data_IF_648476946413
#
_entry.id   IF_648476946413
#
_cell.length_a   1.000
_cell.length_b   1.000
_cell.length_c   1.000
_cell.angle_alpha   90.00
_cell.angle_beta   90.00
_cell.angle_gamma   90.00
#
_symmetry.space_group_name_H-M   'P 1'
#
loop_
_entity.id
_entity.type
_entity.pdbx_description
1 polymer ?
#
# COMPACT_ATOMS: atom_id res chain seq x y z
N UNK A 1 2.35 -23.92 -22.30
CA UNK A 1 3.71 -23.44 -22.59
C UNK A 1 4.20 -22.14 -22.38
N UNK A 2 3.29 -21.25 -23.88
CA UNK A 2 4.03 -19.72 -23.93
C UNK A 2 3.83 -18.92 -23.10
N UNK A 3 2.74 -19.38 -22.55
CA UNK A 3 2.18 -17.90 -21.47
C UNK A 3 3.10 -17.78 -20.31
N UNK A 4 3.36 -19.06 -19.84
CA UNK A 4 3.97 -19.25 -18.32
C UNK A 4 5.25 -18.68 -19.06
N UNK A 5 6.21 -19.11 -20.12
CA UNK A 5 7.53 -18.78 -20.49
C UNK A 5 6.74 -16.96 -20.73
N UNK A 6 6.13 -16.58 -20.95
CA UNK A 6 6.07 -14.84 -21.17
C UNK A 6 5.73 -14.63 -19.99
N UNK A 7 5.38 -14.78 -18.79
CA UNK A 7 5.22 -14.49 -17.60
C UNK A 7 6.26 -14.60 -16.52
N UNK A 8 6.94 -15.92 -16.57
CA UNK A 8 8.83 -15.74 -16.30
C UNK A 8 9.30 -14.77 -16.43
N UNK A 9 9.65 -14.52 -17.57
CA UNK A 9 9.79 -13.66 -18.16
C UNK A 9 10.22 -11.89 -17.80
N UNK A 10 8.83 -11.64 -17.29
CA UNK A 10 8.29 -10.22 -16.51
C UNK A 10 8.99 -10.81 -15.21
N UNK A 11 9.55 -11.43 -14.76
CA UNK A 11 10.02 -12.03 -13.10
C UNK A 11 11.24 -11.37 -12.80
N UNK A 12 11.61 -10.43 -12.45
CA UNK A 12 12.57 -9.54 -11.83
C UNK A 12 13.18 -10.52 -10.37
N UNK A 13 14.18 -11.33 -10.22
CA UNK A 13 14.39 -11.63 -8.89
C UNK A 13 14.81 -10.59 -7.87
N UNK A 14 13.91 -10.53 -6.73
CA UNK A 14 13.82 -9.37 -5.90
C UNK A 14 14.85 -9.58 -4.68
N UNK A 15 15.86 -8.44 -5.36
CA UNK A 15 17.17 -8.35 -4.35
C UNK A 15 17.43 -7.16 -3.72
N UNK A 16 17.52 -7.14 -2.03
CA UNK A 16 17.20 -5.72 -1.65
C UNK A 16 18.11 -4.59 -1.97
N UNK A 17 19.58 -5.43 -2.89
CA UNK A 17 20.15 -4.58 -3.65
C UNK A 17 19.15 -3.41 -4.92
N UNK A 18 18.35 -4.22 -5.17
CA UNK A 18 17.30 -3.70 -6.56
C UNK A 18 16.85 -2.49 -5.92
N UNK A 19 16.26 -2.19 -4.73
CA UNK A 19 15.25 -1.20 -3.84
C UNK A 19 15.36 0.20 -3.94
N UNK A 20 16.76 0.59 -4.48
CA UNK A 20 16.92 1.80 -4.66
C UNK A 20 16.85 2.34 -6.33
N UNK A 21 17.14 1.46 -7.12
CA UNK A 21 17.02 1.77 -8.17
C UNK A 21 15.37 1.41 -8.83
N UNK A 22 14.60 0.41 -8.60
CA UNK A 22 13.57 0.28 -7.91
C UNK A 22 12.69 1.82 -8.08
N UNK A 23 13.21 2.41 -6.76
CA UNK A 23 12.58 3.38 -6.13
C UNK A 23 12.76 4.39 -7.12
N UNK A 24 13.78 4.60 -7.69
CA UNK A 24 13.96 6.02 -8.88
C UNK A 24 13.55 5.66 -9.87
N UNK A 25 13.29 4.48 -10.41
CA UNK A 25 12.43 4.26 -11.61
C UNK A 25 10.72 4.53 -11.11
N UNK A 26 10.27 4.29 -9.68
CA UNK A 26 8.83 4.47 -9.80
C UNK A 26 8.40 5.80 -9.66
N UNK A 27 9.69 6.88 -8.98
CA UNK A 27 9.71 7.87 -9.01
C UNK A 27 9.65 8.69 -10.36
N UNK A 28 10.33 8.60 -11.13
CA UNK A 28 10.16 8.78 -12.23
C UNK A 28 8.77 8.34 -13.07
N UNK A 29 8.22 7.37 -13.05
CA UNK A 29 7.17 7.36 -13.47
C UNK A 29 5.79 8.61 -12.45
N UNK A 30 6.11 8.51 -11.39
CA UNK A 30 5.45 9.24 -10.49
C UNK A 30 5.28 10.61 -11.35
N UNK A 31 6.61 11.32 -11.52
CA UNK A 31 6.96 12.64 -11.93
C UNK A 31 6.34 12.55 -13.63
N UNK A 32 6.23 11.62 -14.00
CA UNK A 32 5.27 11.58 -15.69
C UNK A 32 4.32 11.98 -15.59
N UNK A 33 3.33 10.57 -14.44
CA UNK A 33 1.93 10.31 -14.86
C UNK A 33 1.21 10.97 -13.75
N UNK A 34 1.80 11.42 -12.88
CA UNK A 34 0.50 12.10 -11.39
C UNK A 34 0.26 13.58 -11.61
N UNK A 35 -0.60 14.35 -11.15
CA UNK A 35 -1.49 13.86 -9.63
C UNK A 35 -1.83 12.45 -10.12
N UNK A 36 -2.21 11.75 -8.95
CA UNK A 36 -2.56 10.40 -8.93
C UNK A 36 -2.98 9.94 -7.79
N UNK A 37 -3.65 8.39 -7.76
CA UNK A 37 -3.95 7.91 -6.31
C UNK A 37 -3.22 6.63 -6.93
N UNK A 38 -1.85 6.38 -5.38
CA UNK A 38 -0.96 5.15 -5.67
C UNK A 38 -2.12 3.79 -5.30
N UNK A 39 -2.46 2.86 -5.73
CA UNK A 39 -2.44 1.91 -5.21
C UNK A 39 -1.62 0.52 -5.09
N UNK A 40 -1.19 -0.30 -4.00
CA UNK A 40 -0.27 -1.05 -3.99
C UNK A 40 -0.46 -2.04 -3.13
N UNK A 41 0.41 -2.96 -3.47
CA UNK A 41 -0.11 -4.51 -2.73
C UNK A 41 1.66 -4.79 -2.04
N UNK A 42 1.10 -5.55 -0.76
CA UNK A 42 2.51 -6.25 -0.80
C UNK A 42 3.53 -5.36 -0.36
N UNK A 43 4.59 -5.87 -0.62
CA UNK A 43 6.19 -5.14 -0.99
C UNK A 43 5.93 -3.69 -1.43
N UNK A 44 5.27 -3.85 -2.27
CA UNK A 44 4.81 -2.32 -2.86
C UNK A 44 4.60 -1.04 -2.09
N UNK A 45 4.02 -1.53 -0.59
CA UNK A 45 3.99 -0.33 0.56
C UNK A 45 5.16 0.22 0.28
N UNK A 46 5.98 -0.27 0.63
CA UNK A 46 7.34 0.52 0.74
C UNK A 46 7.33 1.76 -0.45
N UNK A 47 7.36 1.15 -1.79
CA UNK A 47 8.24 1.81 -2.73
C UNK A 47 6.48 3.13 -2.69
N UNK A 48 5.48 2.80 -2.41
CA UNK A 48 4.25 4.08 -2.76
C UNK A 48 4.40 4.80 -1.22
N UNK A 49 4.15 4.07 -0.25
CA UNK A 49 4.77 5.84 0.73
C UNK A 49 6.04 6.01 0.56
N UNK A 50 7.00 5.80 0.16
CA UNK A 50 8.95 6.62 0.21
C UNK A 50 8.23 7.40 -1.09
N UNK A 51 7.29 7.02 -2.07
CA UNK A 51 7.14 7.72 -3.48
C UNK A 51 5.86 9.27 -2.95
N UNK A 52 4.89 9.00 -2.00
CA UNK A 52 4.50 9.80 -1.14
C UNK A 52 5.38 10.58 -0.35
N UNK A 53 6.72 10.37 0.09
CA UNK A 53 7.15 10.65 1.17
C UNK A 53 8.32 11.29 0.31
N UNK A 54 8.59 11.09 -0.66
CA UNK A 54 9.36 12.14 -1.81
C UNK A 54 8.35 13.16 -2.72
N UNK A 55 7.12 13.00 -3.15
CA UNK A 55 6.24 13.73 -3.77
C UNK A 55 5.01 14.31 -3.43
N UNK A 56 4.83 14.50 -2.19
CA UNK A 56 3.67 14.72 -0.97
C UNK A 56 2.81 15.46 -2.08
N UNK A 57 2.80 16.46 -3.04
CA UNK A 57 2.34 17.70 -3.87
C UNK A 57 1.61 16.56 -5.52
N UNK A 58 2.36 15.66 -5.40
CA UNK A 58 2.00 14.69 -6.72
C UNK A 58 0.97 13.92 -6.11
N UNK A 59 1.38 12.75 -5.24
CA UNK A 59 0.40 12.08 -4.62
C UNK A 59 -0.80 12.24 -3.52
N UNK A 60 -1.94 12.06 -4.47
CA UNK A 60 -3.55 12.25 -3.99
C UNK A 60 -3.83 11.45 -2.73
N UNK A 61 -3.64 9.99 -2.77
CA UNK A 61 -3.57 9.09 -1.44
C UNK A 61 -2.38 7.76 -1.54
N UNK A 62 -2.92 7.46 -1.07
CA UNK A 62 -2.05 5.90 -1.10
C UNK A 62 -2.99 5.18 -0.66
N UNK A 63 -3.50 3.91 -0.92
CA UNK A 63 -4.07 2.76 -0.81
C UNK A 63 -3.20 1.68 -1.07
N UNK A 64 -3.04 1.18 0.42
CA UNK A 64 -2.06 -0.04 0.55
C UNK A 64 -3.01 -1.65 1.06
N UNK A 65 -3.05 -2.46 0.16
CA UNK A 65 -3.33 -3.30 0.31
C UNK A 65 -2.36 -4.64 0.57
N UNK A 66 -2.68 -5.21 1.93
CA UNK A 66 -1.17 -6.07 2.34
C UNK A 66 0.13 -5.41 2.69
N UNK A 67 -0.05 -4.43 3.41
CA UNK A 67 1.58 -3.69 2.79
C UNK A 67 2.30 -4.70 3.67
N UNK A 68 3.48 -5.35 2.77
CA UNK A 68 4.26 -6.08 4.03
C UNK A 68 5.63 -5.28 4.26
N UNK A 69 5.07 -4.32 3.33
CA UNK A 69 6.18 -3.14 4.40
C UNK A 69 6.08 -1.70 4.05
N UNK A 70 6.40 -0.52 4.86
CA UNK A 70 6.03 0.65 4.70
C UNK A 70 6.68 1.90 4.70
N UNK A 71 6.78 2.97 4.15
CA UNK A 71 8.18 4.05 4.45
C UNK A 71 8.67 4.39 5.34
N UNK A 72 9.36 5.18 5.00
CA UNK A 72 10.65 5.25 6.20
C UNK A 72 10.37 5.98 7.31
N UNK A 73 10.85 5.83 7.95
CA UNK A 73 10.07 6.37 9.82
C UNK A 73 10.66 7.62 10.40
N UNK A 74 11.76 8.42 9.32
CA UNK A 74 12.18 9.60 9.86
C UNK A 74 11.76 10.53 10.18
N UNK A 75 11.69 11.60 11.00
CA UNK A 75 10.52 12.50 11.76
C UNK A 75 10.08 13.13 10.22
N UNK A 76 10.81 14.09 9.50
CA UNK A 76 11.19 14.33 7.98
C UNK A 76 9.96 14.09 7.21
N UNK A 77 10.57 12.49 7.01
CA UNK A 77 9.83 11.68 6.02
C UNK A 77 8.07 11.29 6.48
N UNK A 78 7.90 11.34 7.69
CA UNK A 78 6.50 11.01 8.64
C UNK A 78 5.90 12.56 8.20
N UNK A 79 6.16 13.43 8.37
CA UNK A 79 5.62 14.84 8.26
C UNK A 79 5.09 15.02 7.02
N UNK A 80 6.07 14.80 6.06
CA UNK A 80 5.80 14.79 4.32
C UNK A 80 4.35 14.28 4.32
N UNK A 81 4.00 13.08 4.84
CA UNK A 81 2.84 12.34 4.78
C UNK A 81 1.43 13.30 5.20
N UNK A 82 1.96 14.02 6.05
CA UNK A 82 0.50 15.10 6.56
C UNK A 82 -0.38 14.96 5.37
N UNK A 83 -0.09 15.85 4.17
CA UNK A 83 -0.55 16.33 2.96
C UNK A 83 -1.93 14.93 2.69
N UNK A 84 -0.89 13.43 2.69
CA UNK A 84 -1.59 12.56 1.49
C UNK A 84 -2.01 11.52 2.64
N UNK A 85 -3.67 11.38 2.34
CA UNK A 85 -4.61 10.64 3.05
C UNK A 85 -4.23 9.15 2.71
N UNK A 86 -3.65 7.97 3.81
CA UNK A 86 -3.80 6.45 3.21
C UNK A 86 -4.81 5.51 4.12
N UNK A 87 -4.94 4.87 3.54
CA UNK A 87 -6.05 3.99 3.17
C UNK A 87 -5.02 2.24 3.72
N UNK A 88 -4.70 1.89 4.43
CA UNK A 88 -4.33 0.14 4.59
C UNK A 88 -5.28 -0.80 5.28
N UNK A 89 -5.57 -1.35 4.43
CA UNK A 89 -6.33 -3.00 3.99
C UNK A 89 -5.59 -3.93 4.19
N UNK A 90 -6.27 -4.72 5.07
CA UNK A 90 -5.25 -6.29 5.81
C UNK A 90 -6.93 -7.12 5.54
N UNK A 91 -6.05 -8.61 5.54
CA UNK A 91 -7.00 -9.72 5.06
C UNK A 91 -7.25 -10.36 6.51
N UNK A 92 -7.53 -11.63 6.24
CA UNK A 92 -7.73 -12.55 6.97
C UNK A 92 -6.43 -13.59 7.76
N UNK A 93 -5.86 -14.28 8.26
CA UNK A 93 -5.14 -15.26 8.77
C UNK A 93 -4.20 -14.43 9.43
N UNK A 94 -3.98 -13.32 9.44
CA UNK A 94 -2.82 -12.61 10.17
C UNK A 94 -2.08 -13.27 11.58
N UNK A 95 -2.77 -12.95 12.43
CA UNK A 95 -2.76 -14.21 13.58
C UNK A 95 -2.19 -15.18 13.48
N UNK A 96 -2.58 -16.03 12.73
CA UNK A 96 -2.13 -17.46 12.51
C UNK A 96 -0.63 -17.49 11.42
N UNK A 97 -0.19 -16.70 10.67
CA UNK A 97 1.10 -16.77 10.29
C UNK A 97 2.36 -16.38 11.06
N UNK A 98 3.37 -17.05 10.63
CA UNK A 98 4.73 -16.32 11.88
C UNK A 98 5.04 -15.05 11.88
N UNK A 99 5.03 -14.77 10.56
CA UNK A 99 5.64 -12.88 10.10
C UNK A 99 4.92 -12.36 10.13
N UNK A 100 3.73 -12.15 9.73
CA UNK A 100 2.70 -11.25 9.85
C UNK A 100 2.03 -10.49 10.94
N UNK A 101 2.03 -11.03 11.92
CA UNK A 101 1.72 -10.60 13.08
C UNK A 101 2.85 -9.02 13.35
N UNK A 102 3.95 -9.63 13.49
CA UNK A 102 5.38 -8.55 12.83
C UNK A 102 4.72 -7.31 11.75
N UNK A 103 4.38 -7.86 10.94
CA UNK A 103 4.78 -6.78 9.81
C UNK A 103 3.13 -5.98 10.05
N UNK A 104 2.17 -6.52 10.24
CA UNK A 104 1.24 -5.88 10.90
C UNK A 104 1.14 -4.62 11.94
N UNK A 105 1.85 -4.97 13.06
CA UNK A 105 2.60 -4.23 14.16
C UNK A 105 3.27 -3.15 13.59
N UNK A 106 4.23 -3.33 12.50
CA UNK A 106 5.23 -2.31 11.91
C UNK A 106 4.27 -1.68 11.00
N UNK A 107 2.85 -1.84 10.31
CA UNK A 107 2.44 -1.01 9.56
C UNK A 107 1.36 0.05 10.81
N UNK A 108 0.55 -0.39 12.07
CA UNK A 108 0.56 -0.35 13.02
C UNK A 108 1.07 1.33 13.33
N UNK A 109 2.26 1.04 14.31
CA UNK A 109 2.77 2.27 14.23
C UNK A 109 3.45 2.83 13.45
N UNK A 110 3.66 2.54 12.14
CA UNK A 110 3.71 3.90 11.21
C UNK A 110 2.40 4.40 10.96
N UNK A 111 1.52 3.85 11.09
CA UNK A 111 0.33 4.86 10.73
C UNK A 111 -0.16 5.53 11.85
N UNK A 112 0.31 4.99 13.11
CA UNK A 112 0.38 6.22 14.25
C UNK A 112 1.37 6.78 14.50
N UNK A 113 2.03 6.74 13.65
CA UNK A 113 3.32 7.78 13.60
C UNK A 113 3.05 9.35 12.51
N UNK A 114 2.21 8.72 11.54
CA UNK A 114 1.69 9.46 10.54
C UNK A 114 0.56 10.21 11.01
N UNK A 115 -0.13 9.90 11.56
CA UNK A 115 -1.22 10.00 12.52
C UNK A 115 -1.17 11.66 13.62
N UNK A 116 -0.20 11.22 14.46
CA UNK A 116 0.82 11.75 15.52
C UNK A 116 1.67 13.35 14.91
N UNK A 117 1.98 13.34 13.43
CA UNK A 117 2.42 14.11 12.61
C UNK A 117 1.40 14.68 12.21
N UNK A 118 0.13 14.53 12.28
CA UNK A 118 -1.24 15.25 11.63
C UNK A 118 -1.91 14.72 10.69
N UNK A 119 -1.06 13.39 9.83
CA UNK A 119 -1.81 13.16 8.78
C UNK A 119 -2.84 12.24 8.67
N UNK A 120 -3.21 11.72 7.97
CA UNK A 120 -4.47 11.02 8.18
C UNK A 120 -4.43 9.30 7.68
N UNK A 121 -4.27 8.74 8.30
CA UNK A 121 -4.03 7.10 8.25
C UNK A 121 -5.22 6.23 8.35
N UNK A 122 -6.20 5.50 7.59
CA UNK A 122 -6.95 4.56 8.03
C UNK A 122 -6.60 2.76 7.61
N UNK A 123 -7.19 2.02 8.83
CA UNK A 123 -6.96 0.94 8.53
C UNK A 123 -7.89 0.31 8.89
N UNK A 124 -8.33 -0.83 7.81
CA UNK A 124 -9.26 -1.30 7.92
C UNK A 124 -8.85 -3.26 7.72
N UNK A 125 -9.45 -3.88 8.93
CA UNK A 125 -9.09 -5.36 9.10
C UNK A 125 -10.64 -5.51 8.53
N UNK A 126 -10.12 -6.67 7.37
CA UNK A 126 -11.32 -6.97 6.25
C UNK A 126 -12.37 -7.56 7.19
N UNK A 127 -11.94 -9.04 8.21
CA UNK A 127 -12.78 -9.52 9.37
C UNK A 127 -13.72 -9.02 10.43
N UNK A 128 -12.80 -7.91 10.48
CA UNK A 128 -13.96 -6.72 11.70
C UNK A 128 -14.61 -6.26 11.22
N UNK A 129 -14.68 -5.59 9.77
CA UNK A 129 -16.01 -5.14 9.20
C UNK A 129 -16.36 -6.17 8.73
N UNK A 130 -16.85 -7.31 8.44
CA UNK A 130 -17.28 -8.43 8.03
C UNK A 130 -16.81 -9.15 6.74
N UNK A 131 -16.30 -8.59 5.88
CA UNK A 131 -15.20 -8.79 4.94
C UNK A 131 -14.49 -10.18 5.17
N UNK A 132 -14.95 -11.42 5.22
CA UNK A 132 -13.91 -12.81 5.39
C UNK A 132 -13.84 -13.44 4.27
N UNK A 133 -12.29 -14.24 4.68
CA UNK A 133 -11.73 -14.90 3.79
C UNK A 133 -11.05 -14.84 2.85
N UNK A 134 -10.81 -13.36 3.22
CA UNK A 134 -9.36 -12.89 2.51
C UNK A 134 -7.91 -13.37 2.67
N UNK A 135 -7.19 -13.81 2.01
CA UNK A 135 -5.57 -14.13 1.74
C UNK A 135 -5.03 -12.84 1.59
N UNK A 136 -3.59 -13.45 1.38
CA UNK A 136 -2.50 -12.05 1.35
C UNK A 136 -2.97 -11.65 -0.51
N UNK A 137 -3.69 -12.43 -1.51
CA UNK A 137 -3.71 -11.96 -2.58
C UNK A 137 -5.08 -11.39 -2.42
N UNK A 138 -5.56 -10.52 -2.36
CA UNK A 138 -6.89 -10.00 -1.64
C UNK A 138 -7.41 -10.25 -3.35
N UNK A 139 -6.37 -9.38 -4.08
CA UNK A 139 -7.41 -8.89 -5.64
C UNK A 139 -7.76 -10.44 -6.45
N UNK A 140 -7.46 -11.84 -6.03
CA UNK A 140 -7.65 -13.13 -7.00
C UNK A 140 -8.89 -13.64 -5.69
N UNK A 141 -9.13 -13.46 -4.55
CA UNK A 141 -9.71 -13.91 -3.33
C UNK A 141 -11.73 -13.67 -4.45
N UNK A 142 -11.96 -14.29 -4.23
CA UNK A 142 -13.76 -14.67 -4.56
C UNK A 142 -15.02 -13.21 -4.64
N UNK A 143 -14.07 -12.67 -3.44
CA UNK A 143 -15.05 -11.50 -2.93
C UNK A 143 -13.89 -10.37 -2.78
N UNK A 144 -13.40 -10.05 -4.21
CA UNK A 144 -12.46 -8.72 -4.30
C UNK A 144 -13.34 -7.86 -5.01
N UNK A 145 -14.29 -8.15 -5.66
CA UNK A 145 -15.24 -6.86 -5.69
C UNK A 145 -15.95 -6.17 -4.54
N UNK A 146 -16.30 -6.91 -3.40
CA UNK A 146 -16.38 -5.92 -1.89
C UNK A 146 -15.38 -5.27 -1.31
N UNK A 147 -14.02 -6.21 -1.36
CA UNK A 147 -12.87 -5.46 -0.94
C UNK A 147 -13.06 -3.76 -1.94
N UNK A 148 -13.02 -4.19 -3.67
CA UNK A 148 -12.81 -3.14 -4.17
C UNK A 148 -14.06 -2.22 -3.94
N UNK A 149 -14.96 -2.50 -3.81
CA UNK A 149 -15.88 -1.06 -3.19
C UNK A 149 -15.98 -0.54 -2.09
N UNK A 150 -15.41 -1.09 -1.12
CA UNK A 150 -14.86 -0.41 0.35
C UNK A 150 -13.77 0.89 -0.29
N UNK A 151 -12.81 0.10 -0.89
CA UNK A 151 -11.64 1.07 -1.19
C UNK A 151 -12.57 1.81 -2.58
N UNK A 152 -13.10 1.66 -3.11
CA UNK A 152 -14.09 2.84 -3.74
C UNK A 152 -14.80 4.06 -2.96
N UNK A 153 -15.50 3.54 -2.51
CA UNK A 153 -16.07 3.98 -0.80
C UNK A 153 -15.30 5.16 -0.30
N UNK A 154 -13.96 4.54 -0.07
CA UNK A 154 -13.03 5.40 0.81
C UNK A 154 -12.57 6.54 -0.19
N UNK A 155 -12.42 6.02 -1.49
CA UNK A 155 -11.62 7.40 -2.22
C UNK A 155 -12.93 7.92 -2.51
N UNK A 156 -14.15 8.02 -2.67
CA UNK A 156 -15.39 9.11 -3.32
C UNK A 156 -15.73 9.78 -2.33
N UNK A 157 -15.25 9.06 -0.37
CA UNK A 157 -15.88 10.09 0.51
C UNK A 157 -14.78 10.99 0.48
N UNK A 158 -13.23 11.34 -0.53
CA UNK A 158 -12.40 12.15 -0.75
C UNK A 158 -12.34 12.75 -1.64
N UNK A 159 -13.35 12.57 -2.54
CA UNK A 159 -13.36 12.88 -3.78
C UNK A 159 -12.27 13.05 -4.88
N UNK A 160 -11.74 11.19 -4.39
CA UNK A 160 -10.75 11.04 -5.39
C UNK A 160 -11.22 9.99 -6.50
N UNK A 161 -12.16 9.63 -6.51
CA UNK A 161 -13.13 8.40 -7.28
C UNK A 161 -14.48 9.03 -7.55
N UNK A 162 -14.50 8.81 -9.25
CA UNK A 162 -15.78 9.94 -9.82
C UNK A 162 -16.22 8.83 -10.72
#
# INVERSE_FOLDING_TARGET
ADQIWQFSRQFVPRWITTDEPTLKAYLQLVDKVCPCVLLVHSQAGKFGFQAAQARPDKIRAVVAVEPAEVGDEDKEKIAALKSVPALMVYGDYIEQDSRWPAIRAKGARFAQAVREAGGQVDEVDLPKVGIKGNSHMVMMDKNNLEVSALINEWLAKRGLYR
#
